data_IF_761192124337
#
_entry.id   IF_761192124337
#
_cell.length_a   1.000
_cell.length_b   1.000
_cell.length_c   1.000
_cell.angle_alpha   90.00
_cell.angle_beta   90.00
_cell.angle_gamma   90.00
#
_symmetry.space_group_name_H-M   'P 1'
#
loop_
_entity.id
_entity.type
_entity.pdbx_description
1 polymer ?
#
# COMPACT_ATOMS: atom_id res chain seq x y z
N UNK A 1 28.93 2.20 -16.68
CA UNK A 1 27.97 2.65 -17.85
C UNK A 1 27.84 3.76 -18.92
N UNK A 2 28.64 4.78 -18.33
CA UNK A 2 28.18 6.04 -19.35
C UNK A 2 26.50 6.26 -19.39
N UNK A 3 25.69 6.30 -18.54
CA UNK A 3 24.47 6.67 -18.18
C UNK A 3 24.25 7.75 -17.24
N UNK A 4 25.40 8.38 -16.91
CA UNK A 4 25.21 9.51 -15.56
C UNK A 4 24.66 10.64 -16.35
N UNK A 5 24.09 10.51 -17.88
CA UNK A 5 23.54 11.93 -18.24
C UNK A 5 22.25 11.33 -18.83
N UNK A 6 22.06 9.70 -19.05
CA UNK A 6 21.22 9.18 -19.98
C UNK A 6 19.62 9.06 -19.14
N UNK A 7 19.85 8.88 -17.45
CA UNK A 7 18.92 8.68 -17.12
C UNK A 7 17.53 9.61 -16.35
N UNK A 8 16.69 9.58 -16.87
CA UNK A 8 15.65 10.53 -16.59
C UNK A 8 15.09 10.63 -15.28
N UNK A 9 14.42 9.38 -14.88
CA UNK A 9 14.17 9.03 -13.58
C UNK A 9 14.39 7.70 -13.45
N UNK A 10 13.59 7.31 -11.95
CA UNK A 10 14.04 5.82 -11.45
C UNK A 10 12.21 5.69 -11.02
N UNK A 11 12.05 4.34 -11.63
CA UNK A 11 10.72 4.14 -11.40
C UNK A 11 10.70 2.72 -10.06
N UNK A 12 9.87 3.33 -8.93
CA UNK A 12 9.88 2.37 -7.60
C UNK A 12 8.35 2.23 -7.08
N UNK A 13 8.31 1.34 -6.05
CA UNK A 13 7.60 1.47 -5.61
C UNK A 13 7.14 2.39 -3.75
N UNK A 14 6.22 2.00 -3.12
CA UNK A 14 5.87 3.28 -2.51
C UNK A 14 6.25 2.59 -0.80
N UNK A 15 7.39 2.05 -0.85
CA UNK A 15 8.44 1.37 0.07
C UNK A 15 8.85 3.34 0.55
N UNK A 16 9.34 3.15 1.75
CA UNK A 16 9.84 4.49 2.69
C UNK A 16 11.63 4.46 2.25
N UNK A 17 12.13 3.25 2.10
CA UNK A 17 13.44 2.97 1.87
C UNK A 17 13.82 3.54 0.75
N UNK A 18 12.85 3.77 -0.54
CA UNK A 18 13.72 4.48 -1.46
C UNK A 18 13.33 5.88 -1.76
N UNK A 19 12.84 6.54 -0.79
CA UNK A 19 12.35 7.76 -0.15
C UNK A 19 13.86 8.32 0.69
N UNK A 20 14.38 7.22 1.42
CA UNK A 20 15.46 7.69 1.70
C UNK A 20 16.75 7.06 1.12
N UNK A 21 16.46 6.22 -0.08
CA UNK A 21 17.75 5.56 -1.21
C UNK A 21 17.71 7.25 -1.90
N UNK A 22 16.72 8.26 -2.23
CA UNK A 22 16.53 9.26 -3.30
C UNK A 22 17.09 10.44 -2.36
N UNK A 23 17.50 10.41 -0.93
CA UNK A 23 17.71 11.56 -0.69
C UNK A 23 19.35 11.48 -0.53
N UNK A 24 19.64 9.79 -0.64
CA UNK A 24 21.36 10.07 -0.51
C UNK A 24 21.85 9.77 -1.76
N UNK A 25 21.02 9.18 -3.08
CA UNK A 25 21.54 9.15 -4.25
C UNK A 25 22.18 10.45 -4.77
N UNK A 26 22.14 11.55 -4.73
CA UNK A 26 22.74 12.98 -5.22
C UNK A 26 23.85 12.98 -4.57
N UNK A 27 24.10 12.65 -3.33
CA UNK A 27 25.70 12.41 -2.94
C UNK A 27 26.74 11.82 -3.77
N UNK A 28 26.03 10.72 -3.84
CA UNK A 28 26.94 9.76 -4.97
C UNK A 28 27.15 9.56 -6.19
N UNK A 29 26.41 10.71 -6.82
CA UNK A 29 26.31 10.72 -8.21
C UNK A 29 26.67 12.26 -8.89
N UNK A 30 27.20 12.30 -9.61
CA UNK A 30 28.03 13.69 -10.61
C UNK A 30 26.47 14.58 -10.57
N UNK A 31 27.18 15.83 -10.05
CA UNK A 31 26.06 16.91 -10.20
C UNK A 31 25.24 17.55 -11.34
N UNK A 32 25.80 16.88 -12.74
CA UNK A 32 24.49 16.80 -13.86
C UNK A 32 23.39 15.81 -13.86
N UNK A 33 23.69 14.26 -12.53
CA UNK A 33 22.55 13.75 -12.50
C UNK A 33 21.54 14.50 -12.71
N UNK A 34 19.95 14.09 -13.06
CA UNK A 34 18.77 14.21 -12.79
C UNK A 34 18.20 13.15 -11.38
N UNK A 35 18.73 12.13 -11.49
CA UNK A 35 18.11 11.15 -10.50
C UNK A 35 18.42 12.24 -9.12
N UNK A 36 16.46 12.55 -8.52
CA UNK A 36 16.44 12.14 -7.14
C UNK A 36 14.91 12.52 -7.14
N UNK A 37 14.33 12.56 -6.03
CA UNK A 37 13.07 13.17 -5.51
C UNK A 37 12.33 13.58 -6.26
N UNK A 38 12.58 14.54 -7.16
CA UNK A 38 11.98 15.77 -8.32
C UNK A 38 11.68 14.44 -9.70
N UNK A 39 12.76 13.32 -9.82
CA UNK A 39 12.19 12.45 -10.78
C UNK A 39 12.27 10.77 -10.81
N UNK A 40 11.21 10.91 -9.28
CA UNK A 40 11.17 9.18 -8.74
C UNK A 40 9.61 9.59 -9.71
N UNK A 41 9.54 8.09 -10.03
CA UNK A 41 7.94 7.62 -10.74
C UNK A 41 7.97 6.44 -10.16
N UNK A 42 6.83 6.78 -9.25
CA UNK A 42 5.73 6.00 -8.54
C UNK A 42 5.08 5.03 -9.15
N UNK A 43 5.42 3.10 -8.71
CA UNK A 43 5.39 2.14 -9.74
C UNK A 43 3.63 2.35 -9.89
N UNK A 44 2.87 2.17 -11.54
CA UNK A 44 1.54 2.24 -11.50
C UNK A 44 0.96 1.07 -10.75
N UNK A 45 1.67 -0.15 -10.65
CA UNK A 45 0.37 -1.35 -9.94
C UNK A 45 0.31 -0.88 -8.50
N UNK A 46 0.99 -0.23 -7.75
CA UNK A 46 1.35 0.27 -6.47
C UNK A 46 0.36 1.52 -5.89
N UNK A 47 0.24 2.42 -6.92
CA UNK A 47 -0.49 3.21 -7.28
C UNK A 47 -1.99 2.95 -7.01
N UNK A 48 -2.15 1.98 -7.60
CA UNK A 48 -3.75 1.37 -7.99
C UNK A 48 -4.05 0.60 -6.64
N UNK A 49 -2.68 -0.16 -6.43
CA UNK A 49 -3.84 -0.71 -4.87
C UNK A 49 -3.61 1.17 -3.47
N UNK A 50 -3.09 1.50 -4.25
CA UNK A 50 -2.88 2.73 -2.78
C UNK A 50 -4.32 3.65 -3.10
N UNK A 51 -4.85 2.93 -4.59
CA UNK A 51 -5.98 4.06 -4.57
C UNK A 51 -7.31 2.90 -4.01
N UNK A 52 -7.15 1.42 -4.39
CA UNK A 52 -8.42 0.62 -3.63
C UNK A 52 -7.88 0.59 -2.63
N UNK A 53 -7.26 0.73 -1.67
CA UNK A 53 -6.88 0.81 -0.38
C UNK A 53 -7.80 1.90 0.32
N UNK A 54 -7.15 3.02 -0.43
CA UNK A 54 -8.31 4.82 0.21
C UNK A 54 -9.43 4.26 0.47
N UNK A 55 -10.06 4.03 -1.10
CA UNK A 55 -11.59 4.03 -1.20
C UNK A 55 -12.30 2.82 -0.10
N UNK A 56 -11.65 1.67 -0.10
CA UNK A 56 -12.24 0.74 1.50
C UNK A 56 -12.36 1.89 2.77
N UNK A 57 -10.70 1.98 3.00
CA UNK A 57 -11.03 3.09 4.30
C UNK A 57 -11.33 3.78 4.52
N UNK A 58 -12.35 4.30 3.67
CA UNK A 58 -13.40 5.54 3.81
C UNK A 58 -14.33 4.83 4.36
N UNK A 59 -14.58 3.54 4.41
CA UNK A 59 -15.97 2.87 4.75
C UNK A 59 -15.61 1.38 5.84
N UNK A 60 -14.17 1.64 5.95
CA UNK A 60 -13.69 0.61 7.25
C UNK A 60 -13.80 1.53 8.74
N UNK A 61 -14.90 1.28 9.22
CA UNK A 61 -15.28 1.98 10.19
C UNK A 61 -14.66 1.04 11.65
N UNK A 62 -13.38 1.58 11.98
CA UNK A 62 -13.13 1.30 13.02
C UNK A 62 -13.78 1.05 13.98
N UNK A 63 -14.75 0.59 14.74
CA UNK A 63 -16.02 0.57 15.39
C UNK A 63 -16.41 2.14 15.84
N UNK A 64 -17.56 2.63 15.49
CA UNK A 64 -18.20 3.64 16.34
C UNK A 64 -17.97 3.55 17.79
N UNK A 65 -18.06 2.29 18.37
CA UNK A 65 -17.56 2.06 19.50
C UNK A 65 -16.33 2.71 20.62
N UNK A 66 -15.37 3.33 19.63
CA UNK A 66 -14.04 3.82 20.09
C UNK A 66 -14.15 5.68 20.70
N UNK A 67 -15.67 5.95 19.60
CA UNK A 67 -15.87 7.76 19.56
C UNK A 67 -16.68 7.95 20.42
N UNK A 68 -17.33 6.82 20.93
CA UNK A 68 -18.43 7.15 22.19
C UNK A 68 -18.16 6.88 23.68
N UNK A 69 -17.17 6.28 24.22
CA UNK A 69 -17.11 6.10 25.82
C UNK A 69 -15.16 6.30 26.19
N UNK A 70 -15.24 7.65 27.01
CA UNK A 70 -14.18 7.50 27.13
C UNK A 70 -14.51 6.81 28.43
N UNK A 71 -14.09 5.44 29.20
CA UNK A 71 -14.31 4.46 30.22
C UNK A 71 -15.50 3.95 30.66
N UNK A 72 -14.92 2.31 30.67
CA UNK A 72 -15.60 1.72 31.13
C UNK A 72 -15.21 -0.08 30.64
N UNK A 73 -14.67 -0.34 31.30
CA UNK A 73 -13.83 -1.99 31.38
C UNK A 73 -14.70 -3.21 31.57
N UNK A 74 -14.27 -3.75 30.51
CA UNK A 74 -13.88 -5.33 30.74
C UNK A 74 -15.19 -6.39 29.44
N UNK A 75 -14.45 -7.05 29.07
CA UNK A 75 -15.40 -8.77 28.58
C UNK A 75 -14.94 -8.70 27.16
N UNK A 76 -14.00 -9.76 26.72
CA UNK A 76 -13.82 -10.84 25.75
C UNK A 76 -15.20 -11.02 24.85
N UNK A 77 -15.13 -11.30 23.16
CA UNK A 77 -15.12 -12.46 22.36
C UNK A 77 -14.58 -11.82 21.18
N UNK A 78 -14.25 -12.57 20.58
CA UNK A 78 -13.33 -12.41 19.56
C UNK A 78 -14.36 -12.37 17.98
N UNK A 79 -13.80 -11.29 16.71
CA UNK A 79 -13.93 -11.83 15.85
C UNK A 79 -12.65 -11.77 14.75
N UNK A 80 -12.32 -12.38 13.57
CA UNK A 80 -11.19 -12.09 12.90
C UNK A 80 -10.67 -11.24 11.91
N UNK A 81 -9.87 -10.35 12.71
CA UNK A 81 -8.82 -9.76 11.91
C UNK A 81 -8.57 -10.52 10.88
N UNK A 82 -9.25 -10.90 10.05
CA UNK A 82 -8.96 -11.33 8.44
C UNK A 82 -8.27 -10.50 7.64
N UNK A 83 -6.85 -11.00 8.08
CA UNK A 83 -5.82 -10.26 7.27
C UNK A 83 -5.59 -11.06 6.10
N UNK A 84 -5.83 -10.66 5.09
CA UNK A 84 -6.11 -10.60 3.73
C UNK A 84 -4.73 -10.10 3.44
N UNK A 85 -3.93 -11.45 3.77
CA UNK A 85 -2.56 -12.18 2.99
C UNK A 85 -2.74 -11.72 1.56
N UNK A 86 -2.30 -10.53 0.81
CA UNK A 86 -2.63 -10.91 -0.30
C UNK A 86 -1.10 -11.85 -1.09
N UNK A 87 -1.67 -12.75 -1.94
CA UNK A 87 -1.32 -13.65 -2.47
C UNK A 87 -0.51 -13.34 -3.15
N UNK A 88 0.48 -12.68 -3.79
CA UNK A 88 1.47 -12.13 -4.42
C UNK A 88 1.87 -13.70 -5.27
N UNK A 89 1.19 -14.14 -6.42
CA UNK A 89 2.04 -14.88 -7.06
C UNK A 89 3.58 -14.81 -7.55
N UNK A 90 4.57 -15.03 -7.10
CA UNK A 90 5.56 -15.04 -7.08
C UNK A 90 6.16 -15.78 -8.94
N UNK A 91 5.90 -15.05 -9.75
CA UNK A 91 6.53 -15.79 -11.05
C UNK A 91 8.05 -15.64 -10.83
N UNK A 92 8.45 -16.65 -10.82
CA UNK A 92 9.55 -17.51 -10.68
C UNK A 92 10.48 -17.04 -12.00
N UNK A 93 10.80 -16.26 -12.36
CA UNK A 93 11.93 -16.02 -13.81
C UNK A 93 12.87 -17.42 -13.54
N UNK A 94 12.90 -18.30 -14.76
CA UNK A 94 13.71 -18.86 -14.74
C UNK A 94 15.33 -18.84 -14.95
N UNK A 95 15.37 -17.49 -15.21
CA UNK A 95 16.62 -16.87 -16.16
C UNK A 95 18.06 -16.23 -15.07
N UNK A 96 17.34 -16.01 -13.78
CA UNK A 96 18.19 -15.57 -12.96
C UNK A 96 19.35 -16.37 -12.02
N UNK A 97 20.43 -16.88 -12.99
CA UNK A 97 21.24 -17.78 -11.87
C UNK A 97 22.42 -16.39 -11.82
N UNK A 98 22.41 -16.19 -11.02
CA UNK A 98 23.88 -15.49 -10.50
C UNK A 98 24.57 -15.59 -9.05
N UNK A 99 25.18 -16.03 -9.19
CA UNK A 99 26.01 -16.16 -7.85
C UNK A 99 26.40 -15.46 -6.25
N UNK A 100 26.14 -16.15 -5.66
CA UNK A 100 26.64 -16.17 -4.21
C UNK A 100 27.15 -14.37 -4.08
N UNK A 101 26.28 -13.73 -3.51
CA UNK A 101 26.08 -12.99 -2.09
C UNK A 101 24.46 -12.51 -1.52
N UNK A 102 24.18 -14.25 -1.16
CA UNK A 102 22.52 -13.30 -0.85
C UNK A 102 22.27 -13.00 0.45
N UNK A 103 22.00 -11.42 0.31
CA UNK A 103 21.96 -10.77 0.93
C UNK A 103 19.54 -10.92 1.35
N UNK A 104 19.37 -11.60 2.07
CA UNK A 104 18.61 -12.29 2.71
C UNK A 104 17.43 -10.85 2.78
N UNK A 105 16.80 -10.70 1.45
CA UNK A 105 15.80 -9.57 2.02
C UNK A 105 14.45 -10.00 2.69
N UNK A 106 14.35 -9.61 3.54
CA UNK A 106 13.08 -9.72 3.87
C UNK A 106 11.85 -9.30 3.84
N UNK A 107 11.34 -9.99 3.25
CA UNK A 107 9.93 -9.67 2.11
C UNK A 107 9.08 -9.26 2.99
N UNK A 108 8.98 -9.99 4.32
CA UNK A 108 8.08 -9.16 5.40
C UNK A 108 7.92 -7.93 5.69
N UNK A 109 9.51 -7.23 5.89
CA UNK A 109 9.64 -6.09 6.33
C UNK A 109 9.53 -4.96 5.39
N UNK A 110 9.99 -6.00 4.21
CA UNK A 110 9.67 -5.06 2.86
C UNK A 110 7.74 -4.63 2.54
N UNK A 111 7.78 -5.68 2.71
CA UNK A 111 5.85 -5.60 2.96
C UNK A 111 5.22 -4.85 3.99
N UNK A 112 5.78 -4.87 5.20
CA UNK A 112 5.63 -4.14 6.16
C UNK A 112 5.63 -2.43 6.52
N UNK A 113 6.80 -2.49 5.28
CA UNK A 113 7.55 -0.83 5.04
C UNK A 113 6.46 -0.40 4.02
N UNK A 114 5.60 -1.23 3.24
CA UNK A 114 5.19 -0.49 1.75
C UNK A 114 4.10 -0.12 2.49
N UNK A 115 3.15 -1.06 3.23
CA UNK A 115 1.77 -0.55 3.58
C UNK A 115 1.88 -0.05 4.84
N UNK A 116 2.74 0.53 5.48
CA UNK A 116 2.92 1.78 6.46
C UNK A 116 3.38 2.70 5.83
N UNK A 117 4.14 3.20 4.56
CA UNK A 117 4.05 4.17 3.80
C UNK A 117 2.21 4.47 3.19
N UNK A 118 1.83 3.16 2.66
CA UNK A 118 0.75 3.73 1.76
C UNK A 118 -0.38 4.20 3.22
N UNK A 119 -0.45 3.77 4.25
CA UNK A 119 -1.31 3.81 5.63
C UNK A 119 -1.19 5.78 5.79
N UNK A 120 0.01 6.00 6.06
CA UNK A 120 0.15 7.42 6.08
C UNK A 120 -0.10 8.64 4.56
N UNK A 121 -0.04 8.08 3.70
CA UNK A 121 -0.38 8.93 2.38
C UNK A 121 -1.99 8.61 2.27
N UNK A 122 -2.32 7.61 3.11
CA UNK A 122 -3.77 7.73 2.88
C UNK A 122 -4.45 8.69 4.00
N UNK A 123 -4.02 8.74 5.17
CA UNK A 123 -4.05 9.59 6.05
C UNK A 123 -4.27 10.90 5.89
N UNK A 124 -3.18 11.43 4.58
CA UNK A 124 -2.68 12.90 4.00
C UNK A 124 -3.87 13.24 3.53
N UNK A 125 -3.92 12.35 2.69
CA UNK A 125 -5.06 12.43 1.51
C UNK A 125 -6.39 13.04 1.80
N UNK A 126 -6.58 12.07 2.94
CA UNK A 126 -8.21 12.28 3.92
C UNK A 126 -8.22 13.28 4.31
N UNK A 127 -7.42 14.11 4.87
CA UNK A 127 -7.38 15.15 5.71
C UNK A 127 -7.73 16.43 5.04
N UNK A 128 -8.61 16.62 3.68
CA UNK A 128 -9.22 17.37 2.77
C UNK A 128 -9.98 17.43 1.78
N UNK A 129 -10.48 16.17 1.94
CA UNK A 129 -11.55 15.65 0.98
C UNK A 129 -13.37 16.45 1.65
N UNK A 130 -13.73 17.79 1.56
CA UNK A 130 -14.89 17.41 1.47
C UNK A 130 -15.93 16.49 1.40
N UNK A 131 -16.22 16.19 0.32
CA UNK A 131 -16.90 15.10 0.27
C UNK A 131 -16.99 13.77 0.95
N UNK A 132 -16.10 13.53 1.56
CA UNK A 132 -15.46 11.73 2.81
C UNK A 132 -16.12 12.88 4.03
N UNK A 133 -15.84 13.92 4.42
CA UNK A 133 -16.60 14.66 5.23
C UNK A 133 -17.56 14.96 5.62
N UNK A 134 -18.45 15.08 4.59
CA UNK A 134 -19.79 14.91 3.81
C UNK A 134 -20.64 13.73 4.05
N UNK A 135 -19.90 12.88 4.02
CA UNK A 135 -20.39 11.65 4.13
C UNK A 135 -21.56 11.39 5.45
N UNK A 136 -22.88 11.30 5.54
CA UNK A 136 -23.30 10.66 6.91
C UNK A 136 -23.00 9.23 7.45
N UNK A 137 -23.10 9.47 8.87
CA UNK A 137 -23.18 7.81 9.20
C UNK A 137 -23.28 6.92 8.91
N UNK A 138 -25.34 7.28 7.85
CA UNK A 138 -26.06 5.99 7.33
C UNK A 138 -25.00 5.66 5.89
N UNK A 139 -24.64 7.02 5.39
CA UNK A 139 -23.62 6.19 3.89
C UNK A 139 -23.10 5.75 4.29
N UNK A 140 -22.03 5.81 5.24
CA UNK A 140 -20.66 4.85 5.47
C UNK A 140 -21.44 3.74 6.10
N UNK A 141 -22.37 3.70 6.64
CA UNK A 141 -22.90 2.16 6.88
C UNK A 141 -23.27 1.28 5.80
N UNK A 142 -24.06 1.99 5.25
CA UNK A 142 -24.37 1.24 3.30
C UNK A 142 -23.14 1.07 2.74
N UNK A 143 -22.32 1.67 2.79
CA UNK A 143 -20.98 1.54 1.76
C UNK A 143 -20.43 0.49 2.94
N UNK A 144 -20.24 0.16 3.99
CA UNK A 144 -19.70 -1.12 4.63
C UNK A 144 -20.38 -2.08 4.45
N UNK A 145 -21.81 -2.13 4.52
CA UNK A 145 -22.50 -3.05 4.14
C UNK A 145 -22.61 -3.62 2.25
N UNK A 146 -22.15 -2.86 2.35
CA UNK A 146 -21.90 -2.98 0.25
C UNK A 146 -20.70 -3.77 -0.08
N UNK A 147 -19.99 -3.22 0.80
CA UNK A 147 -17.82 -3.76 0.40
C UNK A 147 -18.03 -4.95 1.22
N UNK A 148 -18.77 -5.00 2.61
CA UNK A 148 -18.90 -6.82 3.10
C UNK A 148 -19.53 -7.62 2.36
N UNK A 149 -20.37 -7.28 1.88
CA UNK A 149 -21.07 -7.96 0.33
C UNK A 149 -20.42 -8.87 -0.56
N UNK A 150 -19.70 -7.82 -1.25
CA UNK A 150 -18.42 -7.71 -2.46
C UNK A 150 -17.74 -8.24 -2.16
N UNK A 151 -16.89 -8.43 -0.50
CA UNK A 151 -16.03 -9.47 0.01
C UNK A 151 -15.84 -10.50 -0.26
N UNK A 152 -17.20 -11.04 0.28
CA UNK A 152 -17.85 -12.30 0.55
C UNK A 152 -18.31 -12.98 -0.96
N UNK A 153 -18.27 -12.60 -2.16
CA UNK A 153 -18.31 -12.54 -3.71
C UNK A 153 -17.29 -13.84 -3.66
N UNK A 154 -17.80 -15.38 -3.86
CA UNK A 154 -16.50 -16.25 -4.37
C UNK A 154 -15.95 -15.57 -5.51
N UNK A 155 -14.46 -15.90 -5.07
CA UNK A 155 -13.56 -15.70 -6.31
C UNK A 155 -14.39 -16.05 -7.67
N UNK A 156 -13.89 -15.76 -9.00
CA UNK A 156 -14.49 -16.11 -10.42
C UNK A 156 -13.47 -16.86 -10.72
N UNK A 157 -12.65 -17.65 -10.32
CA UNK A 157 -11.69 -18.08 -10.72
C UNK A 157 -11.96 -19.71 -11.06
N UNK A 158 -13.11 -19.74 -10.03
CA UNK A 158 -13.43 -21.23 -9.57
C UNK A 158 -14.75 -21.82 -11.27
N UNK A 159 -14.49 -20.36 -12.23
CA UNK A 159 -15.78 -21.01 -13.44
C UNK A 159 -14.90 -21.34 -15.07
N UNK A 160 -13.64 -20.99 -15.13
CA UNK A 160 -13.19 -20.88 -16.05
C UNK A 160 -12.36 -22.52 -15.96
N UNK A 161 -13.22 -23.63 -16.25
CA UNK A 161 -12.64 -25.00 -16.33
C UNK A 161 -13.27 -25.57 -17.34
N UNK A 162 -12.90 -25.48 -19.00
CA UNK A 162 -13.49 -25.45 -20.00
C UNK A 162 -11.92 -26.05 -20.93
#
# INVERSE_FOLDING_TARGET
>A
FGLETKTLGVAMDNASNNDKMLSHIPEHLPTNSLIGSTTQIRCFGHILELSAKAFVTVFDVKSIEDMVNPGGNDGNDGDNSDKVVDAVDVVKDPFLEVADDEVYIDERAELADRNRANEEEIELLSQNLDEVCALTEEDKRMGCGTISKVSRLPSIRSFIVY
#
